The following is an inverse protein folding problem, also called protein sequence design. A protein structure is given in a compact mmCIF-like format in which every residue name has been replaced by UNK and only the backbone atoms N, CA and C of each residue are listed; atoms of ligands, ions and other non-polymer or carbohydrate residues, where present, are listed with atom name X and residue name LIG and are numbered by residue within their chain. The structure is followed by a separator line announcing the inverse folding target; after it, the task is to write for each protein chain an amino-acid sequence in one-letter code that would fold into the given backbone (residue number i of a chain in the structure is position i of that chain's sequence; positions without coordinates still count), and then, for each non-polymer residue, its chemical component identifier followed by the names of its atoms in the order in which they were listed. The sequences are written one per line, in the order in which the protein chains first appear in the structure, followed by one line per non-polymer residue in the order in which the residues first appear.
data_IF_736199856637
#
_entry.id   IF_736199856637
#
_cell.length_a   1.000
_cell.length_b   1.000
_cell.length_c   1.000
_cell.angle_alpha   90.00
_cell.angle_beta   90.00
_cell.angle_gamma   90.00
#
_symmetry.space_group_name_H-M   'P 1'
#
loop_
_entity.id
_entity.type
_entity.pdbx_description
1 polymer ?
#
# COMPACT_ATOMS: atom_id res chain seq x y z
N UNK A 1 24.86 -5.47 -22.06
CA UNK A 1 25.32 -4.49 -22.22
C UNK A 1 26.37 -3.61 -21.39
N UNK A 2 26.78 -2.56 -21.85
CA UNK A 2 27.73 -1.66 -20.65
C UNK A 2 26.39 -1.03 -19.68
N UNK A 3 26.90 -0.62 -18.70
CA UNK A 3 26.14 -0.67 -17.84
C UNK A 3 27.06 0.55 -17.08
N UNK A 4 26.20 1.72 -16.61
CA UNK A 4 27.56 3.32 -15.87
C UNK A 4 27.28 2.78 -14.41
N UNK A 5 28.74 2.35 -13.82
CA UNK A 5 29.10 1.69 -12.74
C UNK A 5 28.41 2.52 -11.74
N UNK A 6 28.31 3.91 -11.38
CA UNK A 6 27.61 4.67 -10.17
C UNK A 6 26.22 4.46 -10.29
N UNK A 7 25.54 4.67 -11.24
CA UNK A 7 23.93 4.89 -11.54
C UNK A 7 23.03 3.85 -12.13
N UNK A 8 24.05 2.74 -12.28
CA UNK A 8 23.22 1.32 -13.37
C UNK A 8 22.85 2.10 -14.44
N UNK A 9 22.73 3.01 -15.13
CA UNK A 9 21.87 3.16 -16.43
C UNK A 9 22.44 2.50 -16.99
N UNK A 10 22.20 2.11 -18.65
CA UNK A 10 22.42 1.46 -19.38
C UNK A 10 23.76 2.80 -20.53
N UNK A 11 24.91 2.73 -21.14
CA UNK A 11 25.88 3.61 -21.74
C UNK A 11 25.04 3.61 -23.04
N UNK A 12 24.07 2.76 -23.57
CA UNK A 12 23.62 2.66 -25.02
C UNK A 12 22.38 2.63 -24.90
N UNK A 13 21.46 3.26 -26.34
CA UNK A 13 20.47 2.98 -26.16
C UNK A 13 20.25 1.51 -26.99
N UNK A 14 19.05 0.84 -26.32
CA UNK A 14 19.13 -0.19 -27.28
C UNK A 14 18.60 -0.23 -28.84
N UNK A 15 17.71 1.08 -29.37
CA UNK A 15 17.18 1.77 -30.51
C UNK A 15 18.30 1.89 -31.58
N UNK A 16 19.82 1.63 -30.84
CA UNK A 16 20.96 2.06 -31.90
C UNK A 16 21.53 0.40 -32.55
N UNK A 17 20.81 -0.15 -31.66
CA UNK A 17 21.01 -1.79 -32.08
C UNK A 17 20.55 -1.93 -34.06
N UNK A 18 21.38 -2.29 -35.00
CA UNK A 18 20.79 -2.67 -35.74
C UNK A 18 19.23 -3.53 -35.96
N UNK A 19 18.28 -2.96 -36.98
CA UNK A 19 17.56 -4.39 -37.11
C UNK A 19 17.78 -5.23 -38.05
N UNK A 20 17.78 -6.48 -37.68
CA UNK A 20 18.04 -7.70 -38.17
C UNK A 20 18.75 -8.30 -37.48
N UNK A 21 20.21 -7.79 -36.20
CA UNK A 21 20.96 -8.04 -35.72
C UNK A 21 20.38 -9.33 -34.98
N UNK A 22 20.97 -10.60 -35.25
CA UNK A 22 20.39 -12.08 -34.78
C UNK A 22 21.87 -12.79 -34.05
N UNK A 23 21.10 -13.44 -32.87
CA UNK A 23 22.26 -14.51 -32.25
C UNK A 23 22.36 -15.66 -33.62
N UNK A 24 23.81 -15.83 -33.67
CA UNK A 24 24.20 -16.88 -34.74
C UNK A 24 24.91 -18.13 -34.13
N UNK A 25 25.39 -17.68 -32.94
CA UNK A 25 25.72 -18.88 -32.14
C UNK A 25 25.72 -18.38 -30.47
N UNK A 26 25.73 -19.54 -29.86
CA UNK A 26 25.72 -19.59 -28.35
C UNK A 26 25.90 -20.73 -27.77
N UNK A 27 27.17 -20.68 -26.48
CA UNK A 27 27.73 -21.42 -26.19
C UNK A 27 27.89 -21.56 -24.64
N UNK A 28 27.77 -22.00 -23.79
CA UNK A 28 28.23 -22.31 -22.31
C UNK A 28 29.55 -22.65 -22.13
N UNK A 29 30.13 -21.64 -21.28
CA UNK A 29 31.60 -21.34 -20.89
C UNK A 29 31.34 -21.12 -19.13
N UNK A 30 31.39 -22.03 -18.58
CA UNK A 30 31.18 -22.45 -17.01
C UNK A 30 30.11 -21.43 -16.32
N UNK A 31 30.09 -20.62 -16.20
CA UNK A 31 29.03 -19.73 -15.71
C UNK A 31 28.07 -19.21 -16.50
N UNK A 32 28.51 -18.87 -17.53
CA UNK A 32 28.05 -17.86 -18.56
C UNK A 32 28.24 -18.58 -19.72
N UNK A 33 26.82 -18.12 -20.38
CA UNK A 33 26.04 -18.12 -21.84
C UNK A 33 26.96 -16.85 -22.66
N UNK A 34 27.92 -17.79 -23.31
CA UNK A 34 28.61 -16.72 -24.58
C UNK A 34 27.57 -16.34 -26.04
N UNK A 35 27.21 -15.88 -26.28
CA UNK A 35 26.40 -15.17 -27.32
C UNK A 35 27.08 -14.55 -28.93
N UNK A 36 27.31 -15.32 -29.48
CA UNK A 36 27.88 -14.37 -30.73
C UNK A 36 26.81 -14.06 -31.89
N UNK A 37 26.82 -12.24 -32.39
CA UNK A 37 25.78 -11.71 -32.89
C UNK A 37 26.26 -12.17 -34.96
N UNK A 38 25.26 -11.56 -35.68
CA UNK A 38 25.63 -11.76 -36.93
C UNK A 38 26.68 -10.32 -37.21
N UNK A 39 26.81 -9.37 -36.67
CA UNK A 39 27.59 -8.36 -36.52
C UNK A 39 29.01 -8.48 -36.00
N UNK A 40 29.20 -9.79 -35.78
CA UNK A 40 30.75 -10.17 -35.12
C UNK A 40 30.66 -9.75 -33.23
N UNK A 41 29.67 -8.99 -32.76
CA UNK A 41 29.65 -9.02 -31.45
C UNK A 41 29.50 -10.26 -30.97
N UNK A 42 30.13 -10.17 -29.53
CA UNK A 42 29.93 -11.34 -28.46
C UNK A 42 29.85 -11.15 -27.54
N UNK A 43 28.64 -11.19 -26.41
CA UNK A 43 28.57 -10.89 -25.48
C UNK A 43 28.74 -12.42 -24.58
N UNK A 44 28.96 -11.83 -23.03
CA UNK A 44 29.33 -12.84 -22.08
C UNK A 44 27.82 -12.63 -21.05
N UNK A 45 27.17 -13.80 -20.78
CA UNK A 45 25.87 -13.46 -19.53
C UNK A 45 25.95 -14.57 -18.77
N UNK A 46 25.87 -13.83 -17.43
CA UNK A 46 26.03 -15.00 -16.46
C UNK A 46 25.01 -15.61 -16.18
N UNK A 47 24.81 -17.02 -16.30
CA UNK A 47 23.86 -17.61 -16.31
C UNK A 47 22.56 -17.52 -14.92
N UNK A 48 22.98 -17.21 -13.86
CA UNK A 48 22.53 -17.11 -12.58
C UNK A 48 21.79 -15.65 -13.14
N UNK A 49 22.37 -14.59 -13.69
CA UNK A 49 21.74 -13.54 -14.06
C UNK A 49 20.71 -13.32 -14.95
N UNK A 50 20.85 -14.22 -15.63
CA UNK A 50 19.77 -14.68 -17.02
C UNK A 50 18.52 -15.45 -15.82
N UNK A 51 18.48 -17.29 -15.23
CA UNK A 51 18.10 -17.53 -14.74
C UNK A 51 16.96 -16.33 -13.72
N UNK A 52 17.84 -15.57 -13.07
CA UNK A 52 17.13 -14.66 -11.95
C UNK A 52 15.77 -13.82 -12.75
N UNK A 53 16.51 -12.75 -14.19
CA UNK A 53 15.57 -12.31 -14.61
C UNK A 53 14.45 -12.82 -15.58
N UNK A 54 14.30 -14.12 -16.17
CA UNK A 54 13.76 -14.44 -16.50
C UNK A 54 12.66 -15.36 -15.99
N UNK A 55 12.88 -15.19 -14.64
CA UNK A 55 12.10 -15.93 -13.60
C UNK A 55 11.95 -17.23 -13.28
N UNK A 56 13.03 -18.23 -14.02
CA UNK A 56 12.83 -19.35 -13.31
C UNK A 56 13.48 -19.77 -12.39
N UNK A 57 14.12 -18.65 -11.56
CA UNK A 57 14.31 -19.16 -10.16
C UNK A 57 13.70 -18.12 -9.36
N UNK A 58 13.32 -18.43 -8.10
CA UNK A 58 12.73 -17.12 -7.28
C UNK A 58 13.47 -16.40 -6.75
N UNK A 59 13.73 -15.22 -7.03
CA UNK A 59 14.73 -13.79 -6.57
C UNK A 59 14.67 -13.83 -5.01
N UNK A 60 15.69 -14.50 -4.22
CA UNK A 60 16.04 -14.59 -2.67
C UNK A 60 15.85 -12.76 -2.09
N UNK A 61 16.03 -12.05 -2.96
CA UNK A 61 15.92 -11.01 -2.46
C UNK A 61 14.16 -10.29 -2.74
N UNK A 62 13.30 -11.19 -3.51
CA UNK A 62 12.13 -10.35 -3.61
C UNK A 62 11.84 -10.21 -2.16
N UNK A 63 10.39 -9.28 -1.78
CA UNK A 63 9.75 -9.12 -0.67
C UNK A 63 8.75 -10.03 -0.60
N UNK A 64 8.64 -10.94 0.80
CA UNK A 64 7.83 -12.14 1.23
C UNK A 64 6.24 -11.80 0.32
N UNK A 65 5.64 -12.89 -0.23
CA UNK A 65 4.40 -12.77 -0.55
C UNK A 65 3.24 -11.95 0.51
N UNK A 66 2.18 -11.24 0.41
CA UNK A 66 1.34 -11.24 0.66
C UNK A 66 0.61 -12.07 1.77
N UNK A 67 0.35 -12.22 3.11
CA UNK A 67 -0.56 -13.28 3.92
C UNK A 67 -1.58 -12.93 3.89
N UNK A 68 -3.44 -12.64 3.34
CA UNK A 68 -4.79 -12.79 4.05
C UNK A 68 -4.81 -13.18 5.13
N UNK A 69 -4.79 -12.04 5.90
CA UNK A 69 -5.21 -12.46 7.43
C UNK A 69 -6.29 -11.98 8.04
N UNK A 70 -7.12 -13.06 8.96
CA UNK A 70 -7.98 -12.46 10.04
C UNK A 70 -6.97 -12.07 11.29
N UNK A 71 -7.95 -11.24 12.02
CA UNK A 71 -7.88 -10.99 13.90
C UNK A 71 -7.74 -12.10 14.27
N UNK A 72 -6.83 -12.07 15.04
CA UNK A 72 -6.86 -13.10 16.32
C UNK A 72 -5.73 -14.31 15.89
N UNK A 73 -5.52 -14.62 14.64
CA UNK A 73 -4.25 -15.61 14.13
C UNK A 73 -3.04 -15.07 14.37
N UNK A 74 -2.86 -14.05 14.72
CA UNK A 74 -1.23 -14.00 15.44
C UNK A 74 -1.14 -12.31 15.88
N UNK A 75 -0.14 -12.04 16.75
CA UNK A 75 0.15 -10.97 17.02
C UNK A 75 0.15 -9.89 16.08
N UNK A 76 -0.32 -8.55 16.57
CA UNK A 76 -0.08 -7.71 15.26
C UNK A 76 1.28 -7.26 14.81
N UNK A 77 2.43 -7.34 13.84
CA UNK A 77 3.06 -7.08 14.02
C UNK A 77 3.85 -5.82 14.29
N UNK A 78 4.93 -5.81 14.96
CA UNK A 78 5.41 -4.50 15.95
C UNK A 78 6.80 -4.53 15.93
N UNK A 79 7.39 -2.94 15.65
CA UNK A 79 8.72 -2.96 15.63
C UNK A 79 9.24 -1.73 16.70
N UNK A 80 9.81 -1.68 17.81
CA UNK A 80 10.53 -0.35 18.35
C UNK A 80 10.91 0.73 16.95
N UNK A 81 10.85 1.75 17.11
CA UNK A 81 11.50 2.87 16.34
C UNK A 81 12.69 3.08 16.76
N UNK A 82 13.17 3.10 17.91
CA UNK A 82 14.47 3.15 17.95
C UNK A 82 15.06 1.51 17.67
N UNK A 83 14.46 0.36 16.95
CA UNK A 83 15.27 -0.35 16.58
C UNK A 83 15.83 -0.72 14.97
N UNK A 84 15.16 1.19 14.21
CA UNK A 84 14.71 0.75 12.94
C UNK A 84 15.57 2.52 12.70
N UNK A 85 15.73 3.13 13.42
CA UNK A 85 15.86 4.76 13.39
C UNK A 85 17.19 5.05 13.24
N UNK A 86 17.91 4.34 13.11
CA UNK A 86 20.11 4.12 13.05
C UNK A 86 20.18 4.16 11.24
N UNK A 87 21.43 4.40 11.44
CA UNK A 87 21.47 4.24 9.82
C UNK A 87 21.69 2.66 9.25
N UNK A 88 21.26 2.58 8.47
CA UNK A 88 21.15 1.19 7.42
C UNK A 88 22.79 0.00 7.74
N UNK A 89 23.63 1.03 7.83
CA UNK A 89 25.57 0.41 7.92
C UNK A 89 25.28 0.55 10.24
N UNK A 90 24.38 0.53 10.92
CA UNK A 90 24.92 0.23 12.50
C UNK A 90 24.40 -1.13 12.41
N UNK A 91 25.04 -1.95 13.23
CA UNK A 91 24.61 -3.04 13.16
C UNK A 91 23.77 -3.12 14.20
N UNK A 92 22.74 -4.21 13.49
CA UNK A 92 21.05 -4.82 13.99
C UNK A 92 20.49 -3.45 13.26
N UNK A 93 20.50 -2.44 12.89
CA UNK A 93 19.68 -1.70 12.52
C UNK A 93 18.86 -2.17 10.99
N UNK A 94 19.87 -2.67 9.88
CA UNK A 94 19.64 -3.35 8.77
C UNK A 94 18.83 -4.59 9.21
N UNK A 95 18.68 -5.72 10.14
CA UNK A 95 18.22 -6.82 9.98
C UNK A 95 16.55 -6.48 10.55
N UNK A 96 16.79 -5.09 11.62
CA UNK A 96 15.41 -5.05 12.22
C UNK A 96 14.69 -4.16 11.09
N UNK A 97 15.15 -3.21 9.74
CA UNK A 97 14.88 -2.92 8.72
C UNK A 97 13.80 -3.98 8.30
N UNK A 98 14.95 -5.38 7.77
CA UNK A 98 14.73 -6.17 6.96
C UNK A 98 13.34 -6.85 7.36
N UNK A 99 13.24 -7.05 8.76
CA UNK A 99 12.45 -7.58 9.27
C UNK A 99 10.59 -6.80 9.38
N UNK A 100 10.95 -5.85 9.59
CA UNK A 100 10.17 -4.69 9.42
C UNK A 100 9.77 -4.46 8.11
N UNK A 101 10.05 -4.42 7.12
CA UNK A 101 9.66 -4.49 5.84
C UNK A 101 9.04 -6.06 5.61
N UNK A 102 10.16 -7.11 5.97
CA UNK A 102 9.36 -8.09 5.38
C UNK A 102 7.72 -8.58 6.08
N UNK A 103 7.42 -8.07 7.93
CA UNK A 103 6.45 -8.16 7.97
C UNK A 103 5.03 -7.33 7.63
N UNK A 104 5.79 -5.73 6.88
CA UNK A 104 4.92 -5.24 6.34
C UNK A 104 4.43 -5.50 4.89
N UNK A 105 4.99 -6.51 4.31
CA UNK A 105 5.12 -6.92 2.90
C UNK A 105 3.64 -7.97 3.21
N UNK A 106 4.10 -8.60 4.38
CA UNK A 106 3.03 -9.97 4.56
C UNK A 106 1.78 -9.17 5.36
N UNK A 107 1.87 -8.46 5.35
CA UNK A 107 0.58 -8.07 6.41
C UNK A 107 0.18 -6.69 5.88
N UNK A 108 0.65 -5.86 5.43
CA UNK A 108 0.11 -4.57 4.66
C UNK A 108 0.34 -3.55 5.57
N UNK A 109 1.11 -3.54 7.33
CA UNK A 109 1.01 -2.75 8.28
C UNK A 109 2.15 -3.19 9.09
N UNK A 110 2.24 -2.78 9.66
CA UNK A 110 3.21 -2.64 11.04
C UNK A 110 2.43 -1.52 12.32
N UNK A 111 2.87 -1.68 13.35
CA UNK A 111 2.63 -0.37 14.29
C UNK A 111 4.45 -0.30 14.65
N UNK A 112 4.61 0.86 14.31
CA UNK A 112 6.06 1.25 15.08
C UNK A 112 5.60 1.82 16.85
N UNK A 113 6.70 1.49 17.81
CA UNK A 113 6.41 1.93 18.96
C UNK A 113 7.36 2.48 19.42
N UNK A 114 7.39 3.23 20.54
CA UNK A 114 8.15 4.31 21.02
C UNK A 114 8.92 5.44 20.23
N UNK A 115 7.77 5.99 19.10
CA UNK A 115 8.01 7.36 18.21
C UNK A 115 8.56 8.42 19.26
N UNK A 116 8.77 9.30 19.06
CA UNK A 116 8.85 10.44 20.05
C UNK A 116 7.49 11.13 19.52
N UNK A 117 6.53 11.68 20.50
CA UNK A 117 5.37 12.31 20.13
C UNK A 117 5.76 13.85 20.11
N UNK A 118 6.79 14.06 19.50
CA UNK A 118 6.91 15.87 18.98
C UNK A 118 5.98 15.72 17.78
N UNK A 119 5.33 17.33 17.65
CA UNK A 119 4.83 17.14 16.39
C UNK A 119 6.29 17.25 15.40
N UNK A 120 5.63 16.71 14.11
CA UNK A 120 5.89 16.58 12.91
C UNK A 120 6.93 14.90 12.58
N UNK A 121 6.92 14.35 13.82
CA UNK A 121 7.98 13.16 13.99
C UNK A 121 7.49 12.07 12.96
N UNK A 122 5.80 12.01 12.99
CA UNK A 122 5.33 11.32 11.45
C UNK A 122 6.21 11.25 10.58
N UNK A 123 6.38 13.03 9.82
CA UNK A 123 7.29 13.26 8.36
C UNK A 123 8.88 12.58 8.59
N UNK A 124 9.55 12.64 9.56
CA UNK A 124 10.84 12.06 10.20
C UNK A 124 10.88 10.33 9.87
N UNK A 125 9.85 9.44 10.54
CA UNK A 125 9.49 8.01 10.41
C UNK A 125 9.45 8.03 8.66
N UNK A 126 8.44 8.93 8.01
CA UNK A 126 7.89 8.70 6.89
C UNK A 126 9.31 8.65 5.66
N UNK A 127 10.07 9.99 5.57
CA UNK A 127 11.12 10.11 4.86
C UNK A 127 12.56 8.74 5.62
N UNK A 128 12.35 8.28 6.82
CA UNK A 128 13.38 7.37 7.03
C UNK A 128 12.60 6.06 5.93
N UNK A 129 11.70 5.70 5.98
CA UNK A 129 10.78 4.55 5.25
C UNK A 129 11.27 4.91 3.52
N UNK A 130 10.51 6.63 2.83
CA UNK A 130 10.30 6.68 1.79
C UNK A 130 10.17 8.30 1.64
N UNK A 131 9.60 8.75 0.47
CA UNK A 131 9.69 9.90 0.41
C UNK A 131 8.07 10.22 0.74
N UNK A 132 7.80 11.52 1.72
CA UNK A 132 6.44 12.41 2.25
C UNK A 132 5.96 12.99 0.55
N UNK A 133 4.50 12.36 0.31
CA UNK A 133 3.74 12.93 -0.82
C UNK A 133 2.70 13.77 -0.62
N UNK A 134 3.13 15.26 -1.04
CA UNK A 134 2.07 15.97 -0.30
C UNK A 134 0.67 16.35 -1.16
N UNK A 135 -0.29 16.18 -0.42
CA UNK A 135 -1.75 16.24 -1.13
C UNK A 135 -2.44 17.43 -0.70
N UNK A 136 -3.49 17.34 -0.77
CA UNK A 136 -4.43 18.70 -0.45
C UNK A 136 -4.68 19.10 1.25
N UNK A 137 -4.41 17.68 1.74
CA UNK A 137 -4.44 17.78 3.39
C UNK A 137 -2.83 18.67 3.12
N UNK A 138 -2.24 18.59 2.96
CA UNK A 138 -0.81 19.15 3.10
C UNK A 138 0.18 17.81 2.80
N UNK A 139 1.77 18.18 3.70
CA UNK A 139 2.26 17.14 3.44
C UNK A 139 2.35 16.61 4.64
N UNK A 140 2.22 16.74 5.66
CA UNK A 140 1.42 16.55 7.11
C UNK A 140 0.26 17.13 7.65
N UNK A 141 -0.67 16.52 8.25
CA UNK A 141 -1.97 16.62 8.52
C UNK A 141 -2.63 16.07 9.60
N UNK A 142 -3.35 16.72 10.66
CA UNK A 142 -3.61 16.63 11.93
C UNK A 142 -5.22 15.79 11.70
N UNK A 143 -5.06 14.94 12.84
CA UNK A 143 -6.55 14.14 13.05
C UNK A 143 -6.73 14.51 14.43
N UNK A 144 -7.72 14.95 14.53
CA UNK A 144 -8.15 15.65 16.16
C UNK A 144 -9.49 16.48 15.73
N UNK A 145 -10.38 15.99 16.64
CA UNK A 145 -11.54 16.41 16.60
C UNK A 145 -11.91 18.07 16.40
N UNK A 146 -12.16 18.75 15.53
CA UNK A 146 -12.43 20.15 15.08
C UNK A 146 -13.78 20.91 15.19
N UNK A 147 -13.61 22.19 15.73
CA UNK A 147 -15.26 22.66 15.88
C UNK A 147 -16.23 23.30 14.90
N UNK A 148 -15.67 23.14 13.38
CA UNK A 148 -15.91 23.31 12.22
C UNK A 148 -14.97 22.21 10.92
N UNK A 149 -15.83 21.03 11.60
CA UNK A 149 -14.81 19.95 10.68
C UNK A 149 -15.00 20.38 9.04
N UNK A 150 -14.06 20.13 8.72
CA UNK A 150 -14.28 19.85 6.88
C UNK A 150 -13.82 18.99 5.81
N UNK A 151 -13.47 17.87 7.15
CA UNK A 151 -14.06 16.40 6.91
C UNK A 151 -14.43 15.97 7.53
N UNK A 152 -14.79 14.21 7.61
CA UNK A 152 -15.29 13.01 8.38
C UNK A 152 -14.07 12.94 9.79
N UNK A 153 -12.69 12.97 9.29
CA UNK A 153 -11.60 12.66 9.94
C UNK A 153 -11.76 13.39 11.14
N UNK A 154 -11.99 14.51 10.92
CA UNK A 154 -11.89 15.95 12.26
C UNK A 154 -13.56 15.92 13.37
N UNK A 155 -14.09 14.79 13.09
CA UNK A 155 -15.09 14.61 13.98
C UNK A 155 -15.11 13.55 14.82
N UNK A 156 -15.96 13.19 15.89
CA UNK A 156 -15.80 12.49 16.80
C UNK A 156 -16.87 10.94 16.12
N UNK A 157 -17.49 11.03 15.54
CA UNK A 157 -18.39 10.11 14.68
C UNK A 157 -17.44 8.77 14.18
N UNK A 158 -18.03 7.41 14.44
CA UNK A 158 -17.72 6.60 14.00
C UNK A 158 -17.39 6.54 12.20
N UNK A 159 -15.81 6.33 12.06
CA UNK A 159 -15.24 5.99 10.69
C UNK A 159 -15.81 4.51 10.60
N UNK A 160 -16.43 4.21 9.44
CA UNK A 160 -16.49 3.12 8.92
C UNK A 160 -14.71 2.51 8.00
N UNK A 161 -14.90 1.13 7.84
CA UNK A 161 -13.63 0.58 6.72
C UNK A 161 -13.59 1.24 5.61
N UNK A 162 -12.52 1.98 5.31
CA UNK A 162 -11.84 3.00 3.75
C UNK A 162 -10.70 2.96 3.53
N UNK A 163 -10.53 3.22 1.93
CA UNK A 163 -9.44 3.43 1.75
C UNK A 163 -9.23 4.85 1.93
N UNK A 164 -8.08 5.96 2.32
CA UNK A 164 -8.08 7.11 1.95
C UNK A 164 -8.35 7.51 0.27
N UNK A 165 -8.42 8.67 -0.25
CA UNK A 165 -8.67 9.17 -1.33
C UNK A 165 -8.48 8.20 -2.44
N UNK A 166 -9.86 7.67 -2.95
CA UNK A 166 -9.73 6.84 -3.48
C UNK A 166 -10.13 7.59 -5.33
N UNK A 167 -10.62 9.09 -4.98
CA UNK A 167 -10.59 9.66 -6.30
C UNK A 167 -9.62 10.47 -6.87
N UNK A 168 -8.01 10.23 -5.75
CA UNK A 168 -6.93 10.60 -6.89
C UNK A 168 -6.76 9.46 -8.07
N UNK A 169 -6.02 9.91 -9.48
CA UNK A 169 -5.22 9.20 -10.15
C UNK A 169 -4.19 7.98 -9.86
N UNK A 170 -3.10 9.00 -8.93
CA UNK A 170 -2.51 7.97 -8.13
C UNK A 170 -3.26 8.16 -6.45
N UNK A 171 -3.74 7.02 -6.36
CA UNK A 171 -4.22 6.61 -4.56
C UNK A 171 -2.80 6.81 -3.75
N UNK A 172 -2.88 7.71 -2.61
CA UNK A 172 -1.62 7.46 -2.22
C UNK A 172 -1.84 6.18 -1.28
N UNK A 173 0.29 5.70 -1.93
CA UNK A 173 -0.09 4.22 -1.58
C UNK A 173 0.47 3.99 -0.25
N UNK A 174 1.16 5.04 0.74
CA UNK A 174 1.21 4.32 2.12
C UNK A 174 1.18 5.29 2.92
N UNK A 175 0.26 5.20 4.38
CA UNK A 175 -0.21 5.78 5.06
C UNK A 175 0.60 5.74 6.71
N UNK A 176 0.83 6.80 7.09
CA UNK A 176 1.51 6.90 8.44
C UNK A 176 0.26 7.52 9.13
N UNK A 177 -0.44 6.85 10.41
CA UNK A 177 -0.64 7.99 11.69
C UNK A 177 -0.37 7.56 13.36
N UNK A 178 0.54 8.62 13.57
CA UNK A 178 1.22 8.36 14.23
C UNK A 178 0.12 9.36 15.59
N UNK A 179 0.37 8.86 16.93
CA UNK A 179 -0.48 8.86 18.31
C UNK A 179 0.57 9.96 18.90
N UNK A 180 0.14 11.25 18.97
CA UNK A 180 0.57 12.26 20.04
C UNK A 180 -0.53 12.62 21.21
N UNK A 181 -1.22 12.04 21.36
CA UNK A 181 -2.23 12.04 22.01
C UNK A 181 -3.67 11.21 22.25
N UNK A 182 -3.91 10.07 22.89
CA UNK A 182 -5.50 9.59 23.05
C UNK A 182 -6.04 9.14 24.50
N UNK A 183 -6.51 10.16 24.86
CA UNK A 183 -7.06 10.16 26.71
C UNK A 183 -8.54 10.12 26.56
N UNK A 184 -9.28 10.13 25.52
CA UNK A 184 -10.25 10.37 24.69
C UNK A 184 -11.22 9.01 25.29
N UNK A 185 -12.12 8.64 25.50
CA UNK A 185 -12.90 7.50 25.57
C UNK A 185 -13.51 7.17 24.58
N UNK A 186 -12.93 6.14 23.99
CA UNK A 186 -13.56 5.51 22.37
C UNK A 186 -12.54 5.79 21.43
N UNK A 187 -12.37 6.07 20.17
CA UNK A 187 -11.88 5.95 19.57
C UNK A 187 -10.89 5.16 18.77
N UNK A 188 -10.95 3.45 19.34
CA UNK A 188 -9.91 2.35 18.75
C UNK A 188 -9.91 2.49 17.15
N UNK A 189 -8.82 2.02 16.98
CA UNK A 189 -8.46 2.31 15.48
C UNK A 189 -9.01 0.47 14.94
N UNK A 190 -9.40 0.69 13.68
CA UNK A 190 -9.38 -0.67 13.04
C UNK A 190 -9.01 -1.10 11.87
N UNK A 191 -8.08 -2.11 11.56
CA UNK A 191 -7.74 -2.55 10.55
C UNK A 191 -8.60 -3.57 9.71
N UNK A 192 -8.68 -3.46 8.63
CA UNK A 192 -9.40 -5.06 8.37
C UNK A 192 -8.62 -5.40 6.81
N UNK A 193 -8.20 -6.34 6.28
CA UNK A 193 -7.66 -7.20 5.59
C UNK A 193 -8.10 -6.78 4.17
N UNK A 194 -8.05 -6.02 3.16
CA UNK A 194 -9.04 -5.86 1.61
C UNK A 194 -8.15 -6.94 0.82
N UNK A 195 -7.49 -7.61 1.07
CA UNK A 195 -6.83 -9.00 0.33
C UNK A 195 -7.91 -10.08 0.78
N UNK A 196 -7.82 -10.22 2.26
CA UNK A 196 -8.77 -11.11 2.78
C UNK A 196 -10.34 -11.03 2.21
N UNK A 197 -10.87 -10.17 2.17
CA UNK A 197 -11.79 -9.55 1.69
C UNK A 197 -12.14 -9.76 0.50
N UNK A 198 -11.30 -9.66 -0.30
CA UNK A 198 -11.22 -9.64 -1.57
C UNK A 198 -11.87 -11.39 -2.31
N UNK A 199 -10.38 -12.15 -1.57
CA UNK A 199 -10.77 -13.53 -1.45
C UNK A 199 -11.47 -14.07 -1.37
N UNK A 200 -11.82 -13.76 0.12
CA UNK A 200 -13.44 -14.46 0.99
C UNK A 200 -14.30 -14.00 -0.67
N UNK A 201 -14.61 -12.80 -0.90
CA UNK A 201 -15.29 -12.23 -2.16
C UNK A 201 -15.23 -13.12 -3.41
N UNK A 202 -14.30 -13.30 -3.79
CA UNK A 202 -14.17 -14.15 -5.15
C UNK A 202 -14.16 -15.52 -4.85
N UNK A 203 -14.11 -16.44 -3.98
CA UNK A 203 -14.64 -17.61 -2.98
C UNK A 203 -16.11 -17.87 -3.34
N UNK A 204 -16.79 -16.90 -2.24
CA UNK A 204 -17.98 -17.07 -1.87
C UNK A 204 -19.07 -16.33 -3.22
N UNK A 205 -18.96 -15.35 -3.44
CA UNK A 205 -19.57 -14.77 -4.91
C UNK A 205 -18.82 -13.89 -6.22
N UNK A 206 -18.54 -14.98 -6.99
CA UNK A 206 -17.52 -14.85 -7.76
C UNK A 206 -17.76 -13.51 -9.12
N UNK A 207 -19.66 -14.18 -9.15
CA UNK A 207 -19.97 -12.70 -10.00
C UNK A 207 -20.38 -11.56 -9.53
N UNK A 208 -20.26 -11.37 -8.20
CA UNK A 208 -20.08 -10.04 -7.77
C UNK A 208 -18.53 -9.54 -7.21
N UNK A 209 -17.66 -10.21 -7.02
CA UNK A 209 -16.44 -9.98 -7.27
C UNK A 209 -15.80 -9.32 -8.85
N UNK A 210 -16.52 -10.25 -9.75
CA UNK A 210 -15.99 -9.77 -11.06
C UNK A 210 -16.84 -8.28 -11.77
N UNK A 211 -17.95 -7.94 -11.40
CA UNK A 211 -18.40 -6.65 -11.39
C UNK A 211 -17.78 -5.77 -10.31
N UNK A 212 -17.48 -5.88 -9.11
CA UNK A 212 -16.53 -4.94 -9.03
C UNK A 212 -15.18 -5.04 -9.28
N UNK A 213 -14.46 -6.00 -10.01
CA UNK A 213 -13.19 -5.98 -10.59
C UNK A 213 -13.24 -5.18 -12.17
N UNK A 214 -14.66 -5.13 -12.59
CA UNK A 214 -14.43 -4.94 -14.19
C UNK A 214 -15.66 -3.21 -14.48
N UNK A 215 -16.41 -3.21 -13.66
CA UNK A 215 -17.59 -1.94 -13.92
C UNK A 215 -16.70 -0.74 -13.10
N UNK A 216 -16.68 -0.15 -13.72
CA UNK A 216 -15.98 1.74 -13.39
C UNK A 216 -16.97 2.21 -12.81
N UNK A 217 -16.16 2.71 -11.66
CA UNK A 217 -17.51 4.54 -10.91
C UNK A 217 -16.14 4.70 -10.38
N UNK A 218 -17.19 6.33 -10.53
CA UNK A 218 -16.35 7.56 -10.05
C UNK A 218 -16.22 7.37 -8.72
N UNK A 219 -15.26 7.57 -8.48
CA UNK A 219 -14.88 8.56 -6.77
C UNK A 219 -14.61 9.81 -6.80
N UNK A 220 -15.54 10.54 -6.42
CA UNK A 220 -15.28 12.13 -6.12
C UNK A 220 -15.07 12.71 -4.80
N UNK A 221 -14.22 13.81 -4.58
CA UNK A 221 -14.52 14.16 -3.52
C UNK A 221 -14.44 16.37 -4.13
N UNK A 222 -15.51 16.78 -3.56
CA UNK A 222 -15.69 18.29 -3.14
C UNK A 222 -15.15 19.02 -2.74
N UNK A 223 -14.44 19.74 -2.66
CA UNK A 223 -13.25 20.75 -1.77
C UNK A 223 -13.96 22.34 -2.03
N UNK A 224 -15.53 22.32 -2.54
CA UNK A 224 -15.80 23.83 -2.97
C UNK A 224 -15.69 24.37 -4.28
N UNK A 225 -14.16 24.87 -4.36
CA UNK A 225 -13.68 25.47 -5.26
C UNK A 225 -12.89 24.58 -5.87
N UNK A 226 -12.54 23.03 -5.74
CA UNK A 226 -11.90 22.18 -6.43
C UNK A 226 -12.27 20.91 -6.57
N UNK A 227 -12.73 19.94 -7.22
CA UNK A 227 -13.10 19.00 -7.29
C UNK A 227 -12.44 17.61 -8.44
N UNK A 228 -12.23 16.50 -7.36
CA UNK A 228 -10.97 15.58 -7.57
C UNK A 228 -11.94 14.02 -7.51
N UNK A 229 -11.83 13.72 -9.33
CA UNK A 229 -12.70 12.89 -9.82
C UNK A 229 -11.29 12.14 -10.17
N UNK A 230 -11.49 10.36 -9.91
CA UNK A 230 -10.64 9.60 -10.85
C UNK A 230 -12.27 8.06 -10.82
N UNK A 231 -12.10 7.50 -11.94
CA UNK A 231 -12.48 6.85 -12.53
C UNK A 231 -12.37 5.36 -12.27
N UNK A 232 -12.76 4.20 -11.87
CA UNK A 232 -11.39 2.84 -11.38
C UNK A 232 -12.87 1.75 -10.73
N UNK A 233 -12.63 0.27 -11.03
CA UNK A 233 -13.02 -0.26 -10.83
C UNK A 233 -13.14 -0.32 -9.06
N UNK A 234 -13.54 -0.74 -8.34
CA UNK A 234 -13.45 -1.16 -6.89
C UNK A 234 -12.41 -2.13 -6.48
N UNK A 235 -12.26 -3.30 -6.90
CA UNK A 235 -11.33 -3.96 -7.14
C UNK A 235 -10.47 -4.03 -7.96
N UNK A 236 -8.99 -3.72 -8.18
CA UNK A 236 -8.09 -3.83 -9.31
C UNK A 236 -7.16 -4.91 -9.03
N UNK A 237 -6.83 -5.77 -9.95
CA UNK A 237 -6.17 -6.97 -10.37
C UNK A 237 -4.82 -6.61 -11.38
N UNK A 238 -3.95 -7.63 -11.10
CA UNK A 238 -2.69 -7.64 -12.06
C UNK A 238 -3.03 -8.38 -13.60
N UNK A 239 -2.35 -8.25 -14.48
CA UNK A 239 -2.54 -8.78 -15.52
C UNK A 239 -2.40 -10.58 -15.56
N UNK A 240 -2.17 -11.03 -13.83
CA UNK A 240 -2.13 -12.20 -13.72
C UNK A 240 -3.46 -12.55 -13.21
N UNK A 241 -4.37 -11.66 -12.51
CA UNK A 241 -5.67 -11.82 -12.31
C UNK A 241 -5.40 -11.93 -10.72
N UNK A 242 -4.38 -11.41 -10.28
CA UNK A 242 -4.02 -10.99 -8.70
C UNK A 242 -4.16 -10.03 -8.32
N UNK A 243 -4.73 -10.03 -6.55
CA UNK A 243 -5.52 -8.93 -6.11
C UNK A 243 -4.11 -7.71 -6.51
N UNK A 244 -4.13 -6.32 -6.64
CA UNK A 244 -3.44 -5.44 -6.67
C UNK A 244 -3.80 -4.36 -5.49
N UNK A 245 -5.29 -3.91 -5.98
CA UNK A 245 -5.34 -2.91 -4.96
C UNK A 245 -7.10 -3.11 -4.77
N UNK A 246 -7.58 -2.27 -3.59
CA UNK A 246 -8.87 -2.06 -2.94
C UNK A 246 -9.23 -0.82 -3.01
N UNK A 247 -10.19 -0.02 -4.17
CA UNK A 247 -10.49 1.47 -4.04
C UNK A 247 -12.06 1.47 -2.62
N UNK A 248 -12.13 1.48 -1.92
CA UNK A 248 -13.05 1.66 -0.66
C UNK A 248 -13.50 2.64 -0.25
N UNK A 249 -14.20 3.42 -0.16
CA UNK A 249 -14.63 4.62 0.71
C UNK A 249 -16.76 4.58 0.09
N UNK A 250 -17.21 4.23 0.83
CA UNK A 250 -18.58 4.44 0.49
C UNK A 250 -19.55 5.73 0.56
N UNK A 251 -18.53 6.44 0.89
CA UNK A 251 -18.88 7.93 0.79
C UNK A 251 -18.65 9.03 -0.07
N UNK A 252 -17.66 8.11 -0.66
CA UNK A 252 -17.09 9.18 -2.07
C UNK A 252 -17.21 8.11 -3.53
N UNK A 253 -17.86 7.20 -4.01
CA UNK A 253 -17.96 6.48 -4.62
C UNK A 253 -19.59 6.82 -5.24
N UNK A 254 -19.46 7.16 -6.65
CA UNK A 254 -20.52 7.38 -7.07
C UNK A 254 -20.75 6.43 -8.32
N UNK A 255 -21.92 6.18 -8.35
CA UNK A 255 -22.10 4.69 -9.69
C UNK A 255 -22.38 5.55 -10.62
N UNK A 256 -21.37 5.23 -12.11
CA UNK A 256 -21.72 5.40 -13.08
C UNK A 256 -22.98 5.10 -14.13
N UNK A 257 -23.70 4.97 -14.87
CA UNK A 257 -24.42 4.13 -16.28
C UNK A 257 -23.89 3.13 -16.34
N UNK A 258 -24.68 2.02 -16.01
CA UNK A 258 -24.15 0.48 -16.42
C UNK A 258 -26.10 0.28 -16.78
N UNK A 259 -25.68 -0.61 -17.29
CA UNK A 259 -27.03 -1.67 -17.72
C UNK A 259 -27.45 -2.15 -16.47
N UNK A 260 -28.64 -2.65 -16.58
CA UNK A 260 -29.49 -2.44 -15.19
C UNK A 260 -28.66 -3.63 -14.12
N UNK A 261 -28.74 -4.78 -15.07
CA UNK A 261 -28.45 -6.16 -14.36
C UNK A 261 -27.02 -6.03 -13.60
N UNK A 262 -26.05 -5.22 -14.42
CA UNK A 262 -24.84 -4.92 -13.91
C UNK A 262 -24.66 -3.93 -13.00
N UNK A 263 -25.40 -2.94 -13.03
CA UNK A 263 -25.65 -1.99 -11.73
C UNK A 263 -26.40 -2.55 -10.39
N UNK A 264 -26.99 -3.61 -10.69
CA UNK A 264 -27.59 -4.74 -9.74
C UNK A 264 -26.54 -5.78 -8.82
N UNK A 265 -25.70 -6.08 -9.87
CA UNK A 265 -24.21 -6.90 -9.41
C UNK A 265 -23.47 -6.25 -8.39
N UNK A 266 -22.73 -4.74 -8.74
CA UNK A 266 -22.16 -4.06 -8.43
C UNK A 266 -22.95 -3.29 -6.83
N UNK A 267 -24.04 -3.18 -6.82
CA UNK A 267 -24.22 -2.50 -5.76
C UNK A 267 -24.57 -3.85 -4.54
N UNK A 268 -24.68 -4.84 -5.44
CA UNK A 268 -24.94 -6.24 -4.56
C UNK A 268 -23.71 -6.04 -4.36
N UNK A 269 -22.47 -6.22 -4.96
CA UNK A 269 -21.03 -6.61 -4.15
C UNK A 269 -20.57 -5.34 -3.26
N UNK A 270 -20.95 -3.91 -3.57
CA UNK A 270 -20.18 -3.31 -2.70
C UNK A 270 -21.07 -3.55 -1.02
N UNK A 271 -22.54 -3.90 -1.29
CA UNK A 271 -22.74 -4.27 0.14
C UNK A 271 -22.36 -5.65 0.86
N UNK A 272 -22.43 -6.64 -0.46
CA UNK A 272 -21.67 -7.99 0.13
C UNK A 272 -20.23 -6.97 1.31
N UNK A 273 -19.45 -6.60 0.24
CA UNK A 273 -17.98 -6.08 0.72
C UNK A 273 -18.28 -5.40 1.85
N UNK A 274 -19.21 -4.62 2.03
CA UNK A 274 -19.43 -3.43 3.33
C UNK A 274 -19.96 -4.67 4.51
N UNK A 275 -20.99 -5.24 4.36
CA UNK A 275 -21.06 -6.29 5.42
C UNK A 275 -19.92 -6.98 5.51
N UNK A 276 -18.84 -7.97 4.64
CA UNK A 276 -17.85 -8.56 5.46
C UNK A 276 -16.67 -8.04 6.65
N UNK A 277 -16.71 -6.82 5.78
CA UNK A 277 -15.64 -5.72 6.17
C UNK A 277 -16.22 -4.90 8.04
N UNK A 278 -17.60 -5.29 8.04
CA UNK A 278 -18.16 -4.79 9.19
C UNK A 278 -18.27 -5.14 10.28
N UNK A 279 -18.33 -6.62 10.08
CA UNK A 279 -18.01 -8.04 10.84
C UNK A 279 -16.79 -7.57 11.74
N UNK A 280 -17.47 -7.42 12.95
CA UNK A 280 -16.11 -8.01 14.14
C UNK A 280 -15.19 -8.84 14.31
N UNK A 281 -15.59 -10.16 13.29
CA UNK A 281 -14.71 -11.47 13.10
C UNK A 281 -13.68 -10.90 12.19
N UNK A 282 -13.88 -9.90 11.31
CA UNK A 282 -13.11 -9.86 10.23
C UNK A 282 -12.55 -8.45 10.91
N UNK A 283 -12.68 -7.49 11.93
CA UNK A 283 -11.87 -6.22 12.47
C UNK A 283 -10.64 -6.53 13.23
N UNK A 284 -9.84 -6.15 13.02
CA UNK A 284 -8.42 -6.10 14.00
C UNK A 284 -8.41 -4.63 14.62
N UNK A 285 -9.35 -4.29 15.77
CA UNK A 285 -9.57 -3.58 16.50
C UNK A 285 -8.42 -3.21 17.67
N UNK A 286 -7.85 -1.91 17.53
CA UNK A 286 -7.06 -1.73 18.77
C UNK A 286 -6.87 -0.29 19.49
N UNK A 287 -6.32 0.04 20.31
CA UNK A 287 -5.93 1.47 20.91
C UNK A 287 -4.48 1.41 20.42
N UNK A 288 -4.34 2.70 19.26
CA UNK A 288 -2.85 3.54 19.36
C UNK A 288 -2.69 4.51 20.52
N UNK A 289 -1.79 3.75 21.52
CA UNK A 289 -1.16 4.48 22.92
C UNK A 289 -0.06 5.74 22.21
N UNK A 290 -0.71 7.06 23.19
CA UNK A 290 1.06 8.08 22.70
C UNK A 290 1.82 7.52 22.51
N UNK A 291 2.93 7.65 21.26
CA UNK A 291 4.14 7.14 20.53
C UNK A 291 4.01 6.12 19.48
N UNK A 292 2.81 5.40 19.72
CA UNK A 292 2.28 4.53 18.68
C UNK A 292 2.38 5.13 17.38
N UNK A 293 2.83 4.33 16.31
CA UNK A 293 2.84 4.89 14.80
C UNK A 293 2.02 3.94 13.90
N UNK A 294 0.59 3.90 13.32
CA UNK A 294 0.68 2.48 12.74
C UNK A 294 1.12 2.73 11.25
N UNK A 295 1.83 2.29 10.73
CA UNK A 295 2.11 2.43 9.39
C UNK A 295 1.84 1.13 8.18
N UNK A 296 0.93 1.84 7.30
CA UNK A 296 -0.13 0.78 6.81
C UNK A 296 -0.39 1.09 4.78
N UNK A 297 0.18 0.08 4.10
CA UNK A 297 -0.35 0.00 2.58
C UNK A 297 -2.21 0.37 2.63
N UNK A 298 -2.20 1.55 1.90
CA UNK A 298 -3.80 1.83 2.08
C UNK A 298 -4.45 1.53 0.49
N UNK A 299 -3.65 0.66 -0.37
CA UNK A 299 -4.14 0.15 -1.40
C UNK A 299 -4.25 -1.39 -1.07
N UNK A 300 -4.17 -2.19 0.14
CA UNK A 300 -4.71 -2.97 0.35
C UNK A 300 -5.55 -3.45 2.24
N UNK A 301 -5.18 -2.18 3.26
CA UNK A 301 -5.74 -2.20 4.06
C UNK A 301 -6.61 -1.65 4.38
N UNK A 302 -7.96 -1.15 4.48
CA UNK A 302 -8.79 -0.16 5.25
C UNK A 302 -8.62 -0.16 6.72
N UNK A 303 -8.88 1.52 7.37
CA UNK A 303 -9.18 1.36 7.90
C UNK A 303 -10.21 2.56 8.56
N UNK A 304 -10.38 1.80 10.26
CA UNK A 304 -11.67 2.30 10.50
C UNK A 304 -11.53 3.13 12.15
N UNK A 305 -12.01 3.97 12.77
CA UNK A 305 -12.32 4.51 13.67
C UNK A 305 -13.89 4.61 14.43
N UNK A 306 -13.40 3.93 15.46
CA UNK A 306 -15.07 4.09 16.51
C UNK A 306 -15.19 5.06 16.86
N UNK A 307 -16.74 5.34 17.19
CA UNK A 307 -16.74 6.73 18.01
C UNK A 307 -15.89 7.07 19.16
N UNK A 308 -15.39 8.32 19.24
CA UNK A 308 -15.32 8.75 20.53
C UNK A 308 -15.99 9.96 21.46
N UNK A 309 -15.57 9.88 22.97
CA UNK A 309 -16.76 10.98 23.28
C UNK A 309 -15.45 12.53 23.22
N UNK A 310 -15.26 13.55 22.81
CA UNK A 310 -14.74 14.62 22.44
C UNK A 310 -14.08 15.44 23.76
N UNK A 311 -15.32 14.94 24.51
CA UNK A 311 -15.30 15.94 25.90
C UNK A 311 -14.44 14.61 27.49
N UNK A 312 -14.13 13.74 26.88
CA UNK A 312 -13.38 12.66 28.04
C UNK A 312 -12.33 12.91 28.27
N UNK A 313 -11.62 13.68 27.26
CA UNK A 313 -10.24 13.72 26.94
C UNK A 313 -9.27 14.21 25.78
N UNK A 314 -7.99 14.44 25.66
CA UNK A 314 -7.40 14.90 24.65
C UNK A 314 -6.96 13.74 23.37
N UNK A 315 -7.64 13.71 22.41
CA UNK A 315 -7.33 12.84 21.29
C UNK A 315 -6.87 14.27 19.80
N UNK A 316 -4.95 13.51 19.27
CA UNK A 316 -4.60 14.15 18.81
C UNK A 316 -3.52 13.14 17.87
N UNK A 317 -4.02 12.85 16.60
CA UNK A 317 -2.88 11.87 15.92
C UNK A 317 -2.46 13.25 14.65
N UNK A 318 -1.28 12.52 14.26
CA UNK A 318 -0.52 13.55 13.12
C UNK A 318 -0.42 12.30 12.11
N UNK A 319 -0.89 12.88 10.69
CA UNK A 319 -0.49 11.56 9.48
C UNK A 319 -0.27 12.40 8.61
N UNK A 320 0.38 11.41 7.82
CA UNK A 320 1.21 11.56 6.25
C UNK A 320 1.48 10.05 5.16
N UNK A 321 1.45 10.51 4.05
CA UNK A 321 1.55 9.72 3.22
C UNK A 321 3.11 9.35 2.48
N UNK A 322 3.49 8.26 1.85
CA UNK A 322 4.50 8.43 1.35
C UNK A 322 4.10 7.27 0.04
N UNK A 323 5.11 7.64 -0.97
CA UNK A 323 4.67 6.85 -2.24
C UNK A 323 4.76 5.61 -2.64
N UNK A 324 4.04 4.67 -2.87
CA UNK A 324 3.97 2.97 -2.71
C UNK A 324 5.28 2.32 -2.67
N UNK A 325 6.16 2.81 -3.96
CA UNK A 325 6.85 2.61 -4.42
C UNK A 325 8.67 2.78 -2.85
N UNK A 326 8.14 3.51 -1.69
CA UNK A 326 8.75 3.96 -1.29
C UNK A 326 10.21 2.72 -0.28
N UNK A 327 9.42 1.80 0.01
CA UNK A 327 10.00 0.36 1.12
C UNK A 327 10.55 0.04 0.02
N UNK A 328 10.54 -0.53 -1.54
CA UNK A 328 11.02 -0.93 -2.65
C UNK A 328 12.30 -0.31 -2.69
N UNK A 329 12.93 0.86 -2.33
CA UNK A 329 13.66 1.94 -2.96
C UNK A 329 14.84 1.82 -1.63
N UNK A 330 14.62 1.20 -0.23
CA UNK A 330 15.46 1.45 0.24
C UNK A 330 16.13 0.36 0.83
#
# INVERSE_FOLDING_TARGET
GQIEATNRQRLFTPLDVEPGLVAVDAELDGDALIVAFSDGHRCRLPVAALIQRLGWVADPEAPPAPIAWEPGAAPFPTVSWTAIAGGLNEPGVAEATVDFLGDFARHGFVIIRDTPTTEGTVAEVANHIGYVAGNNFGWVFDVRNEPKPTDLAYTAIELKPHTDQPYRKVQPGLQLLHCLANEAEGGDSVLVDGLAATEAMRREQPDLHEALATIEVDFRYDMGTDVAIDRRPVVQLDSAGRFRQLRFNTKLDFPVPADGADLDAWYAGRRWLAAWMDDPAHQAAFRLGRGDLMFMDNHRVLHARTAFDPTSGHRHLQGCYIEHDGPDTR
#
